data_IF_023225651058
#
_entry.id   IF_023225651058
#
_cell.length_a   1.000
_cell.length_b   1.000
_cell.length_c   1.000
_cell.angle_alpha   90.00
_cell.angle_beta   90.00
_cell.angle_gamma   90.00
#
_symmetry.space_group_name_H-M   'P 1'
#
loop_
_entity.id
_entity.type
_entity.pdbx_description
1 polymer ?
#
# COMPACT_ATOMS: atom_id res chain seq x y z
N UNK A 1 7.61 -0.91 -6.50
CA UNK A 1 7.50 -1.54 -5.15
C UNK A 1 7.02 -0.72 -4.32
N UNK A 2 7.25 -1.04 -2.66
CA UNK A 2 6.64 -0.07 -1.66
C UNK A 2 7.37 1.40 -1.76
N UNK A 3 6.82 2.41 -1.22
CA UNK A 3 7.67 3.82 -1.77
C UNK A 3 7.09 4.60 0.01
N UNK A 4 7.71 5.17 0.24
CA UNK A 4 7.68 5.91 1.65
C UNK A 4 9.22 5.91 2.63
N UNK A 5 9.21 7.18 3.44
CA UNK A 5 10.06 7.58 4.13
C UNK A 5 9.44 7.11 5.48
N UNK A 6 10.14 6.14 6.09
CA UNK A 6 10.34 5.44 7.80
C UNK A 6 11.36 6.53 8.39
N UNK A 7 10.68 6.63 9.35
CA UNK A 7 11.27 7.42 10.34
C UNK A 7 11.27 6.72 11.85
N UNK A 8 12.13 6.07 12.53
CA UNK A 8 11.88 5.54 13.74
C UNK A 8 12.95 6.31 14.87
N UNK A 9 11.86 6.65 15.54
CA UNK A 9 12.27 7.60 16.77
C UNK A 9 12.02 6.51 17.72
N UNK A 10 12.77 6.85 18.90
CA UNK A 10 12.31 6.30 20.72
C UNK A 10 12.00 7.44 21.30
N UNK A 11 10.76 7.12 21.76
CA UNK A 11 9.55 7.88 22.60
C UNK A 11 10.75 8.27 24.15
N UNK A 12 10.58 9.70 24.50
CA UNK A 12 11.41 10.32 25.80
C UNK A 12 10.09 10.82 26.29
N UNK A 13 10.51 10.78 27.50
CA UNK A 13 9.31 12.18 28.15
C UNK A 13 10.16 12.28 29.54
N UNK A 14 10.39 13.94 29.99
CA UNK A 14 11.24 13.93 31.05
C UNK A 14 10.21 14.13 32.56
N UNK A 15 8.64 14.03 32.04
CA UNK A 15 7.53 14.08 33.00
C UNK A 15 7.26 12.84 33.43
N UNK A 16 7.07 12.00 32.89
CA UNK A 16 6.60 10.32 32.60
C UNK A 16 7.95 9.15 31.93
N UNK A 17 8.04 8.62 32.73
CA UNK A 17 9.60 7.67 32.41
C UNK A 17 8.66 6.33 31.79
N UNK A 18 7.40 5.88 31.45
CA UNK A 18 6.78 4.73 31.84
C UNK A 18 6.98 4.53 30.45
N UNK A 19 6.53 5.25 29.51
CA UNK A 19 6.98 4.65 27.61
C UNK A 19 8.76 5.07 27.24
N UNK A 20 9.58 5.33 28.04
CA UNK A 20 10.35 5.64 27.40
C UNK A 20 11.35 4.82 26.54
N UNK A 21 11.66 4.99 25.43
CA UNK A 21 12.55 3.56 24.59
C UNK A 21 11.88 2.94 23.80
N UNK A 22 10.31 3.58 23.67
CA UNK A 22 9.37 3.13 22.89
C UNK A 22 9.89 3.28 21.79
N UNK A 23 9.66 2.40 20.68
CA UNK A 23 9.76 2.97 18.92
C UNK A 23 8.77 3.15 18.67
N UNK A 24 8.78 4.62 17.62
CA UNK A 24 7.22 5.01 17.19
C UNK A 24 8.16 5.37 15.95
N UNK A 25 7.25 4.56 14.84
CA UNK A 25 7.32 4.46 13.50
C UNK A 25 6.43 6.11 12.91
N UNK A 26 7.49 6.66 12.24
CA UNK A 26 6.82 7.83 11.22
C UNK A 26 6.65 6.94 9.98
N UNK A 27 5.55 6.73 9.54
CA UNK A 27 5.39 6.76 7.45
C UNK A 27 4.84 7.72 7.26
N UNK A 28 6.20 8.54 5.95
CA UNK A 28 5.45 9.83 5.12
C UNK A 28 5.41 9.04 3.91
N UNK A 29 4.24 9.21 3.38
CA UNK A 29 4.22 8.99 1.75
C UNK A 29 3.24 10.03 1.26
N UNK A 30 3.23 9.87 -0.50
CA UNK A 30 2.07 10.60 -1.12
C UNK A 30 0.82 10.11 -0.88
N UNK A 31 -0.65 10.65 -1.46
CA UNK A 31 -1.83 10.01 -1.19
C UNK A 31 -1.64 8.86 -2.34
N UNK A 32 -1.00 8.94 -3.53
CA UNK A 32 -0.88 8.32 -4.37
C UNK A 32 -0.07 6.89 -4.11
N UNK A 33 1.05 6.69 -3.55
CA UNK A 33 1.70 5.91 -2.67
C UNK A 33 1.08 4.70 -1.69
N UNK A 34 0.03 5.84 -0.95
CA UNK A 34 -0.85 5.19 0.34
C UNK A 34 -2.23 4.50 -0.29
N UNK A 35 -3.12 4.86 -1.52
CA UNK A 35 -3.31 4.20 -2.40
C UNK A 35 -2.85 2.86 -3.12
N UNK A 36 -1.97 2.70 -3.52
CA UNK A 36 -1.25 1.74 -4.26
C UNK A 36 -0.71 0.69 -2.96
N UNK A 37 -0.28 1.12 -1.87
CA UNK A 37 0.43 -0.12 -0.65
C UNK A 37 -1.24 -0.45 0.24
N UNK A 38 -2.11 0.33 0.12
CA UNK A 38 -3.79 -0.06 1.01
C UNK A 38 -4.20 -1.21 -0.40
N UNK A 39 -4.57 -0.96 -1.59
CA UNK A 39 -4.54 -1.98 -2.84
C UNK A 39 -3.81 -3.45 -2.74
N UNK A 40 -2.51 -3.24 -2.15
CA UNK A 40 -1.29 -4.19 -2.84
C UNK A 40 -1.72 -4.88 -1.02
N UNK A 41 -1.81 -4.56 0.01
CA UNK A 41 -2.92 -5.01 1.10
C UNK A 41 -4.00 -5.45 1.16
N UNK A 42 -4.80 -5.28 0.86
CA UNK A 42 -5.59 -5.62 0.38
C UNK A 42 -6.35 -7.00 -0.55
N UNK A 43 -5.64 -6.52 -1.89
CA UNK A 43 -5.18 -8.03 -2.14
C UNK A 43 -4.35 -9.05 -1.63
N UNK A 44 -3.86 -8.90 -1.38
CA UNK A 44 -2.58 -9.73 -0.38
C UNK A 44 -3.17 -10.49 0.50
N UNK A 45 -4.00 -9.68 1.55
CA UNK A 45 -4.79 -10.26 2.41
C UNK A 45 -6.30 -11.23 1.77
N UNK A 46 -7.01 -10.67 0.92
CA UNK A 46 -7.68 -11.58 0.31
C UNK A 46 -7.45 -13.05 -0.30
N UNK A 47 -6.13 -13.23 -1.38
CA UNK A 47 -5.75 -14.26 -1.68
C UNK A 47 -4.40 -15.05 -0.89
N UNK A 48 -4.54 -14.72 0.72
CA UNK A 48 -3.25 -15.17 1.75
C UNK A 48 -2.06 -14.83 0.86
N UNK A 49 -1.66 -13.83 0.03
CA UNK A 49 -0.10 -13.90 0.00
C UNK A 49 0.47 -12.64 0.58
N UNK A 50 1.68 -12.64 0.90
CA UNK A 50 2.58 -11.33 0.87
C UNK A 50 3.16 -10.65 -0.27
N UNK A 51 2.23 -10.01 -0.95
CA UNK A 51 2.45 -8.89 -2.03
C UNK A 51 3.24 -7.57 -2.25
N UNK A 52 2.89 -7.59 -0.82
CA UNK A 52 3.78 -6.10 -0.22
C UNK A 52 4.92 -6.42 -0.20
N UNK A 53 5.45 -7.86 0.34
CA UNK A 53 7.45 -8.29 0.53
C UNK A 53 8.02 -8.57 -0.96
N UNK A 54 6.84 -8.38 -2.31
CA UNK A 54 7.25 -9.53 -3.27
C UNK A 54 6.94 -10.82 -3.18
N UNK A 55 6.27 -11.53 -2.44
CA UNK A 55 5.84 -12.59 -2.45
C UNK A 55 4.50 -12.91 -2.99
N UNK A 56 3.80 -14.08 -3.64
CA UNK A 56 3.02 -14.23 -4.54
C UNK A 56 3.20 -14.64 -5.77
N UNK A 57 1.68 -14.59 -6.14
CA UNK A 57 1.49 -14.80 -7.63
C UNK A 57 2.33 -13.64 -8.29
N UNK A 58 3.10 -14.32 -9.93
CA UNK A 58 3.86 -13.74 -10.63
C UNK A 58 2.57 -12.30 -11.27
N UNK A 59 1.70 -12.82 -11.28
CA UNK A 59 0.90 -12.05 -12.46
C UNK A 59 0.16 -10.79 -11.46
N UNK A 60 0.01 -10.90 -9.73
CA UNK A 60 -0.65 -9.77 -9.11
C UNK A 60 0.92 -8.91 -8.74
N UNK A 61 2.10 -9.56 -8.61
CA UNK A 61 3.52 -9.06 -8.44
C UNK A 61 3.66 -8.12 -9.45
N UNK A 62 3.54 -8.84 -11.12
CA UNK A 62 3.69 -7.51 -11.66
C UNK A 62 2.61 -6.59 -12.02
N UNK A 63 1.38 -7.35 -12.11
CA UNK A 63 0.51 -6.10 -12.10
C UNK A 63 0.98 -4.57 -10.89
N UNK A 64 1.15 -4.80 -9.78
CA UNK A 64 1.62 -3.86 -8.61
C UNK A 64 2.85 -3.11 -9.41
N UNK A 65 3.35 -3.78 -9.65
CA UNK A 65 4.89 -3.31 -10.31
C UNK A 65 4.67 -2.54 -11.22
N UNK A 66 4.22 -2.62 -12.23
CA UNK A 66 3.50 -1.86 -13.18
C UNK A 66 2.58 -0.70 -12.94
N UNK A 67 1.71 -0.78 -12.16
CA UNK A 67 0.80 0.45 -11.65
C UNK A 67 2.11 1.28 -10.53
N UNK A 68 2.78 0.90 -10.05
CA UNK A 68 3.74 1.15 -9.43
C UNK A 68 4.67 2.02 -10.05
N UNK A 69 5.53 1.51 -11.45
CA UNK A 69 5.49 2.86 -12.27
C UNK A 69 5.09 3.47 -12.92
N UNK A 70 3.64 3.21 -13.11
CA UNK A 70 2.80 4.38 -14.01
C UNK A 70 2.31 5.43 -12.74
N UNK A 71 2.25 5.33 -11.40
CA UNK A 71 2.82 6.55 -10.56
C UNK A 71 4.15 6.96 -10.07
N UNK A 72 5.06 6.22 -10.20
CA UNK A 72 6.23 6.91 -10.38
C UNK A 72 6.26 8.04 -11.39
N UNK A 73 5.97 7.65 -12.63
CA UNK A 73 5.77 8.23 -13.88
C UNK A 73 5.08 10.02 -12.96
N UNK A 74 3.52 10.04 -12.76
CA UNK A 74 2.95 10.96 -12.31
C UNK A 74 3.96 11.63 -11.05
N UNK A 75 4.70 11.25 -10.39
CA UNK A 75 5.52 11.55 -9.38
C UNK A 75 6.51 12.30 -9.66
N UNK A 76 6.94 12.06 -10.96
CA UNK A 76 8.35 12.18 -11.75
C UNK A 76 9.68 11.70 -10.69
N UNK A 77 9.58 10.08 -10.12
CA UNK A 77 10.56 9.93 -9.63
C UNK A 77 10.83 8.33 -10.71
N UNK A 78 11.54 7.53 -10.25
CA UNK A 78 12.37 6.32 -10.51
C UNK A 78 11.06 5.30 -10.79
N UNK A 79 11.44 4.89 -12.17
CA UNK A 79 10.52 3.25 -11.89
C UNK A 79 10.43 2.36 -11.18
N UNK A 80 9.70 1.30 -10.95
CA UNK A 80 9.99 0.18 -10.65
C UNK A 80 11.24 -0.77 -11.58
N UNK A 81 12.04 -1.48 -10.68
CA UNK A 81 12.89 -2.10 -11.80
C UNK A 81 12.16 -3.37 -12.92
N UNK A 82 12.42 -3.66 -14.29
CA UNK A 82 12.41 -4.29 -14.55
C UNK A 82 10.83 -3.91 -15.36
N UNK A 83 10.24 -2.91 -15.15
CA UNK A 83 9.42 -2.51 -16.02
C UNK A 83 9.50 -1.83 -17.33
N UNK A 84 8.66 -1.80 -18.17
CA UNK A 84 8.99 -0.62 -19.48
C UNK A 84 8.57 0.83 -19.37
N UNK A 85 9.88 1.41 -20.07
CA UNK A 85 10.34 2.62 -20.04
C UNK A 85 8.77 3.31 -20.54
N UNK A 86 8.51 3.18 -21.34
CA UNK A 86 7.73 3.30 -22.71
C UNK A 86 6.27 3.58 -22.03
N UNK A 87 5.52 4.64 -21.93
CA UNK A 87 4.12 4.86 -21.54
C UNK A 87 3.10 3.94 -22.29
N UNK A 88 2.97 3.84 -23.73
CA UNK A 88 2.29 2.84 -24.23
C UNK A 88 2.35 1.57 -23.80
N UNK A 89 3.59 1.05 -23.81
CA UNK A 89 3.77 0.03 -23.27
C UNK A 89 3.57 -0.58 -22.06
N UNK A 90 4.06 0.13 -20.80
CA UNK A 90 3.83 0.14 -19.76
C UNK A 90 2.06 0.13 -19.44
N UNK A 91 1.19 0.98 -20.32
CA UNK A 91 -0.29 1.21 -19.82
C UNK A 91 -1.12 -0.15 -20.97
N UNK A 92 -0.46 -0.46 -21.90
CA UNK A 92 -0.85 -1.65 -22.09
C UNK A 92 -1.20 -2.60 -21.56
N UNK A 93 0.35 -3.27 -21.02
CA UNK A 93 0.70 -4.00 -20.10
C UNK A 93 -0.09 -4.45 -18.91
N UNK A 94 -0.47 -2.60 -18.03
CA UNK A 94 -1.47 -2.63 -17.26
C UNK A 94 -2.91 -3.04 -17.40
N UNK A 95 -3.38 -2.45 -18.41
CA UNK A 95 -5.09 -2.65 -19.27
C UNK A 95 -4.84 -4.01 -19.47
N UNK A 96 -3.94 -4.77 -19.85
CA UNK A 96 -3.77 -6.31 -20.02
C UNK A 96 -3.83 -7.14 -18.35
N UNK A 97 -3.03 -7.10 -17.99
CA UNK A 97 -3.31 -8.05 -16.63
C UNK A 97 -4.52 -7.01 -15.57
N UNK A 98 -4.89 -5.81 -15.94
CA UNK A 98 -5.88 -5.57 -14.96
C UNK A 98 -7.50 -6.22 -15.61
N UNK A 99 -7.44 -6.91 -16.74
CA UNK A 99 -8.61 -7.42 -17.46
C UNK A 99 -8.77 -8.63 -17.37
N UNK A 100 -7.38 -9.53 -17.01
CA UNK A 100 -7.69 -10.93 -16.68
C UNK A 100 -7.19 -11.39 -15.60
N UNK A 101 -6.69 -10.24 -14.68
CA UNK A 101 -7.18 -10.41 -13.10
C UNK A 101 -8.40 -10.33 -12.25
N UNK A 102 -8.92 -9.24 -13.46
CA UNK A 102 -10.51 -8.95 -12.88
C UNK A 102 -10.47 -7.83 -11.71
N UNK A 103 -9.15 -7.27 -12.06
CA UNK A 103 -8.91 -6.13 -10.56
C UNK A 103 -10.38 -5.31 -10.33
N UNK A 104 -10.72 -4.65 -11.08
CA UNK A 104 -11.44 -3.88 -10.56
C UNK A 104 -12.59 -4.20 -9.81
N UNK A 105 -13.54 -5.61 -9.98
CA UNK A 105 -14.68 -6.53 -9.57
C UNK A 105 -13.82 -6.93 -8.65
N UNK A 106 -12.56 -7.35 -8.28
CA UNK A 106 -11.68 -7.84 -6.94
C UNK A 106 -11.68 -7.24 -5.85
N UNK A 107 -11.21 -5.85 -6.35
CA UNK A 107 -10.96 -4.77 -5.57
C UNK A 107 -12.21 -4.11 -4.59
N UNK A 108 -13.21 -3.72 -5.64
CA UNK A 108 -14.67 -3.77 -5.23
C UNK A 108 -15.49 -4.42 -4.16
N UNK A 109 -15.42 -5.75 -4.81
CA UNK A 109 -15.63 -7.02 -4.07
C UNK A 109 -14.71 -6.81 -2.42
N UNK A 110 -13.73 -7.02 -2.57
CA UNK A 110 -12.66 -6.94 -0.85
C UNK A 110 -13.09 -5.42 -0.05
N UNK A 111 -13.14 -4.25 -0.84
CA UNK A 111 -13.09 -3.11 -0.44
C UNK A 111 -14.85 -3.63 0.28
N UNK A 112 -15.85 -3.62 0.00
CA UNK A 112 -17.40 -3.98 0.30
C UNK A 112 -16.98 -4.42 1.72
N UNK A 113 -16.13 -6.11 1.33
CA UNK A 113 -15.85 -6.78 2.15
C UNK A 113 -15.57 -6.09 3.88
N UNK A 114 -14.38 -5.39 3.54
CA UNK A 114 -13.47 -4.60 4.56
C UNK A 114 -14.85 -3.90 5.69
N UNK A 115 -15.32 -2.78 4.96
CA UNK A 115 -16.60 -2.07 4.88
C UNK A 115 -17.12 -2.89 5.98
N UNK A 116 -18.03 -4.03 5.33
CA UNK A 116 -18.73 -4.78 6.81
C UNK A 116 -18.18 -5.57 7.96
N UNK A 117 -16.86 -5.52 8.04
CA UNK A 117 -16.09 -5.88 9.15
C UNK A 117 -15.48 -4.90 9.98
N UNK A 118 -15.15 -3.56 9.90
CA UNK A 118 -14.87 -2.25 10.57
C UNK A 118 -16.02 -2.18 11.53
N UNK A 119 -15.86 -2.63 12.74
CA UNK A 119 -16.56 -2.64 13.92
C UNK A 119 -16.71 -1.29 13.90
N UNK A 120 -17.35 -0.80 14.56
CA UNK A 120 -17.92 0.83 15.10
C UNK A 120 -17.02 1.31 16.02
N UNK A 121 -16.52 0.62 16.94
CA UNK A 121 -15.52 0.70 18.18
C UNK A 121 -13.94 0.95 17.61
N UNK A 122 -13.69 0.48 16.66
CA UNK A 122 -12.20 0.62 16.24
C UNK A 122 -12.31 2.21 14.95
N UNK A 123 -13.91 2.51 15.23
CA UNK A 123 -13.81 4.16 14.42
C UNK A 123 -13.39 5.04 15.79
N UNK A 124 -13.75 4.93 17.02
CA UNK A 124 -13.50 6.05 18.16
C UNK A 124 -11.94 5.41 18.54
N UNK A 125 -11.16 4.40 18.73
CA UNK A 125 -9.78 4.04 18.58
C UNK A 125 -8.91 5.18 18.10
N UNK A 126 -9.30 5.71 16.68
CA UNK A 126 -8.21 6.64 15.96
C UNK A 126 -8.78 7.96 16.34
N UNK A 127 -9.72 8.39 16.41
CA UNK A 127 -9.74 9.91 17.21
C UNK A 127 -9.10 10.12 18.58
N UNK A 128 -8.70 9.28 19.73
CA UNK A 128 -8.08 9.49 20.76
C UNK A 128 -6.62 9.47 20.86
N UNK A 129 -6.15 9.16 20.07
CA UNK A 129 -4.59 8.91 19.38
C UNK A 129 -4.03 10.69 19.10
N UNK A 130 -5.26 10.98 18.82
CA UNK A 130 -5.04 12.44 18.07
C UNK A 130 -5.28 13.92 19.30
N UNK A 131 -5.39 13.53 20.59
CA UNK A 131 -5.56 14.48 21.53
C UNK A 131 -4.27 14.06 22.35
#
# INVERSE_FOLDING_TARGET
>A
GYRGIHLIYKYRSDKKDTHNGLKIEVHIRSQTQHAWATAVETVGTFIKQALKSSKGEADWLRFFALVGSAFAIVENTELVPDTPREHNILMAEIKDLHRYLDVRRKLEVYGATLKTLEDPVSKKAHYYLLK
#
